data_IF_332290431116
#
_entry.id   IF_332290431116
#
_cell.length_a   1.000
_cell.length_b   1.000
_cell.length_c   1.000
_cell.angle_alpha   90.00
_cell.angle_beta   90.00
_cell.angle_gamma   90.00
#
_symmetry.space_group_name_H-M   'P 1'
#
loop_
_entity.id
_entity.type
_entity.pdbx_description
1 polymer ?
#
# COMPACT_ATOMS: atom_id res chain seq x y z
N UNK A 1 -12.97 24.25 22.64
CA UNK A 1 -12.93 24.10 21.58
C UNK A 1 -10.92 23.38 21.53
N UNK A 2 -10.69 22.11 22.14
CA UNK A 2 -9.67 21.69 21.56
C UNK A 2 -9.09 21.78 19.93
N UNK A 3 -8.58 22.22 19.61
CA UNK A 3 -7.99 22.64 18.13
C UNK A 3 -7.45 21.68 17.25
N UNK A 4 -7.95 21.02 16.47
CA UNK A 4 -7.52 20.65 15.09
C UNK A 4 -5.86 20.13 15.12
N UNK A 5 -5.65 18.52 15.38
CA UNK A 5 -4.47 17.72 14.91
C UNK A 5 -3.87 17.82 13.75
N UNK A 6 -3.83 18.69 12.92
CA UNK A 6 -3.60 18.70 11.36
C UNK A 6 -2.26 18.76 11.12
N UNK A 7 -1.87 17.81 10.44
CA UNK A 7 -0.67 17.48 9.56
C UNK A 7 -0.45 17.85 8.30
N UNK A 8 0.59 18.89 7.65
CA UNK A 8 0.80 19.42 6.56
C UNK A 8 1.87 18.00 6.37
N UNK A 9 1.55 18.11 4.82
CA UNK A 9 2.32 16.89 3.81
C UNK A 9 2.97 17.85 3.04
N UNK A 10 4.51 17.79 2.54
CA UNK A 10 5.42 18.37 1.39
C UNK A 10 6.13 17.22 1.21
N UNK A 11 5.95 17.13 -0.04
CA UNK A 11 6.74 16.37 -1.35
C UNK A 11 8.10 17.35 -1.50
N UNK A 12 9.12 16.53 -1.23
CA UNK A 12 10.41 16.93 -1.76
C UNK A 12 11.08 16.46 -2.66
N UNK A 13 11.45 17.11 -3.99
CA UNK A 13 12.32 16.00 -5.01
C UNK A 13 13.61 16.44 -4.86
N UNK A 14 14.55 15.56 -3.87
CA UNK A 14 16.08 15.47 -3.60
C UNK A 14 16.95 15.72 -5.37
N UNK A 15 16.36 15.88 -6.48
CA UNK A 15 16.96 15.92 -7.79
C UNK A 15 17.01 17.44 -8.43
N UNK A 16 16.05 17.96 -6.90
CA UNK A 16 15.66 20.08 -7.29
C UNK A 16 16.96 20.58 -5.98
N UNK A 17 16.78 22.12 -6.22
CA UNK A 17 17.39 22.47 -4.85
C UNK A 17 16.26 22.55 -3.84
N UNK A 18 16.91 22.18 -2.55
CA UNK A 18 16.32 21.73 -1.47
C UNK A 18 15.40 23.05 -0.71
N UNK A 19 14.26 22.98 -0.63
CA UNK A 19 13.66 24.11 0.23
C UNK A 19 14.51 24.31 1.83
N UNK A 20 13.51 25.66 2.30
CA UNK A 20 13.49 25.61 3.90
C UNK A 20 11.97 24.88 4.71
N UNK A 21 11.90 24.49 5.24
CA UNK A 21 10.81 24.36 6.00
C UNK A 21 9.83 24.79 6.96
N UNK A 22 8.66 25.33 6.41
CA UNK A 22 8.44 26.72 6.79
C UNK A 22 7.49 26.32 7.91
N UNK A 23 6.89 26.90 8.92
CA UNK A 23 5.50 26.46 10.40
C UNK A 23 4.67 26.62 8.73
N UNK A 24 3.16 26.19 9.29
CA UNK A 24 2.05 26.55 8.73
C UNK A 24 0.80 26.38 9.29
N UNK A 25 0.22 27.65 9.36
CA UNK A 25 -0.61 27.85 10.66
C UNK A 25 -1.61 26.71 11.03
N UNK A 26 -2.31 26.81 12.00
CA UNK A 26 -3.10 25.60 11.89
C UNK A 26 -2.84 23.98 11.72
N UNK A 27 -1.85 23.68 11.82
CA UNK A 27 -0.74 22.18 11.92
C UNK A 27 -0.29 22.35 13.01
N UNK A 28 -0.27 21.02 13.57
CA UNK A 28 0.34 20.49 14.74
C UNK A 28 2.31 20.28 14.37
N UNK A 29 2.43 19.99 12.91
CA UNK A 29 3.61 19.64 12.52
C UNK A 29 3.69 19.31 10.92
N UNK A 30 4.61 18.86 10.63
CA UNK A 30 4.94 18.73 9.07
C UNK A 30 5.76 17.46 8.45
N UNK A 31 5.29 16.76 8.09
CA UNK A 31 5.61 15.37 7.33
C UNK A 31 6.40 15.67 6.03
N UNK A 32 7.38 15.72 5.48
CA UNK A 32 8.70 15.66 4.93
C UNK A 32 8.20 14.45 4.05
N UNK A 33 7.92 14.30 2.57
CA UNK A 33 8.50 13.01 1.71
C UNK A 33 9.17 13.15 0.97
N UNK A 34 10.48 12.49 1.01
CA UNK A 34 11.76 12.67 0.45
C UNK A 34 11.81 11.93 -0.99
N UNK A 35 11.75 12.33 -2.57
CA UNK A 35 11.61 12.04 -3.79
C UNK A 35 12.81 12.01 -4.61
N UNK A 36 13.25 10.73 -5.27
CA UNK A 36 14.10 10.97 -6.16
C UNK A 36 14.07 9.94 -7.28
N UNK A 37 13.14 10.87 -8.90
CA UNK A 37 13.43 10.06 -9.89
C UNK A 37 12.34 9.17 -10.16
N UNK A 38 10.87 10.13 -9.17
CA UNK A 38 9.16 9.36 -9.13
C UNK A 38 9.78 8.36 -7.86
N UNK A 39 10.39 7.89 -6.66
CA UNK A 39 10.44 7.04 -6.24
C UNK A 39 10.49 7.56 -4.58
N UNK A 40 10.12 7.25 -3.51
CA UNK A 40 9.54 7.79 -2.36
C UNK A 40 11.22 7.15 -1.60
N UNK A 41 11.64 7.89 -1.15
CA UNK A 41 13.35 6.96 -0.57
C UNK A 41 13.34 7.35 1.30
N UNK A 42 12.56 8.55 1.67
CA UNK A 42 12.53 8.95 3.07
C UNK A 42 11.26 9.26 3.45
N UNK A 43 11.37 9.52 4.68
CA UNK A 43 9.80 10.60 5.88
C UNK A 43 10.75 11.27 6.82
N UNK A 44 10.52 12.26 6.58
CA UNK A 44 10.67 13.11 8.14
C UNK A 44 9.85 13.87 8.52
N UNK A 45 9.72 13.65 10.02
CA UNK A 45 8.47 14.14 10.76
C UNK A 45 8.94 15.08 11.60
N UNK A 46 8.49 16.35 11.76
CA UNK A 46 9.06 18.00 12.48
C UNK A 46 7.54 17.94 13.01
N UNK A 47 7.63 18.78 14.88
CA UNK A 47 6.49 19.05 15.24
C UNK A 47 6.40 20.84 14.72
N UNK A 48 5.49 21.41 15.41
CA UNK A 48 5.68 23.25 14.79
C UNK A 48 6.24 24.08 15.63
N UNK A 49 6.83 22.86 16.88
CA UNK A 49 8.06 23.97 17.84
C UNK A 49 9.35 23.43 17.11
N UNK A 50 9.59 22.59 16.04
CA UNK A 50 10.58 22.16 15.43
C UNK A 50 11.26 23.17 14.43
N UNK A 51 9.78 23.38 14.30
CA UNK A 51 9.96 24.92 12.79
C UNK A 51 10.11 26.41 12.62
N UNK A 52 10.70 26.88 11.94
CA UNK A 52 11.31 26.47 10.40
C UNK A 52 12.70 25.87 10.67
N UNK A 53 12.58 24.89 9.78
CA UNK A 53 13.90 23.92 9.71
C UNK A 53 14.54 24.54 8.27
N UNK A 54 16.04 25.35 8.46
CA UNK A 54 16.38 25.96 7.07
C UNK A 54 17.07 24.99 6.33
N UNK A 55 17.50 25.22 4.97
CA UNK A 55 17.78 23.96 4.00
C UNK A 55 18.81 23.04 4.02
N UNK A 56 20.05 24.03 4.63
CA UNK A 56 21.26 23.11 5.20
C UNK A 56 20.98 22.59 6.07
N UNK A 57 19.94 22.72 7.25
CA UNK A 57 19.83 21.61 8.83
C UNK A 57 18.95 20.19 8.02
N UNK A 58 17.56 20.79 6.80
CA UNK A 58 17.11 19.52 6.25
C UNK A 58 18.20 18.76 5.09
N UNK A 59 19.31 19.42 5.21
CA UNK A 59 20.12 18.68 3.75
C UNK A 59 21.28 17.41 5.06
N UNK A 60 21.43 17.78 5.77
CA UNK A 60 22.36 17.21 7.01
C UNK A 60 21.43 15.83 7.64
N UNK A 61 19.73 16.02 7.36
CA UNK A 61 18.73 15.10 8.02
C UNK A 61 18.39 14.15 7.26
N UNK A 62 18.77 14.59 5.70
CA UNK A 62 18.37 13.59 4.33
C UNK A 62 19.36 12.02 4.48
N UNK A 63 20.60 12.07 4.56
CA UNK A 63 20.81 10.61 4.19
C UNK A 63 20.66 9.42 5.06
N UNK A 64 20.26 9.93 6.74
CA UNK A 64 19.82 8.97 7.43
C UNK A 64 18.76 8.97 7.08
N UNK A 65 17.74 9.44 6.82
CA UNK A 65 16.14 9.34 6.77
C UNK A 65 16.28 8.62 5.08
N UNK A 66 16.78 8.53 4.31
CA UNK A 66 17.07 7.73 3.03
C UNK A 66 18.26 6.50 2.91
N UNK A 67 19.03 6.32 3.64
CA UNK A 67 19.71 5.46 4.26
C UNK A 67 19.15 4.30 3.83
N UNK A 68 18.17 3.67 4.34
CA UNK A 68 17.39 2.08 4.58
C UNK A 68 16.77 2.14 3.05
N UNK A 69 16.07 2.71 2.45
CA UNK A 69 15.54 2.46 1.07
C UNK A 69 16.57 2.75 0.19
N UNK A 70 17.41 2.79 0.76
CA UNK A 70 19.20 3.48 -0.79
C UNK A 70 19.49 2.77 -0.28
N UNK A 71 20.11 1.69 0.66
CA UNK A 71 20.48 0.60 0.66
C UNK A 71 19.95 -0.39 0.61
N UNK A 72 18.37 -0.91 0.36
CA UNK A 72 17.94 -1.97 0.23
C UNK A 72 17.65 -2.20 -1.57
N UNK A 73 18.14 -1.00 -2.18
CA UNK A 73 17.52 -1.00 -3.70
C UNK A 73 19.01 -1.20 -4.23
N UNK A 74 20.36 -0.87 -4.04
CA UNK A 74 21.58 -1.13 -3.79
C UNK A 74 21.98 -2.76 -3.41
N UNK A 75 21.74 -2.96 -2.72
CA UNK A 75 22.39 -4.52 -2.13
C UNK A 75 21.34 -5.24 -1.81
N UNK A 76 20.09 -4.93 -2.29
CA UNK A 76 19.05 -5.93 -2.24
C UNK A 76 18.60 -6.31 -0.82
N UNK A 77 19.21 -6.24 0.48
CA UNK A 77 18.86 -6.21 1.83
C UNK A 77 18.69 -5.02 2.65
N UNK A 78 18.62 -4.26 2.35
CA UNK A 78 18.25 -3.22 2.89
C UNK A 78 19.43 -2.57 3.98
N UNK A 79 19.79 -1.41 4.77
CA UNK A 79 20.58 -1.21 6.01
C UNK A 79 19.38 -1.64 7.23
N UNK A 80 19.48 -2.49 7.81
CA UNK A 80 18.44 -2.34 9.42
C UNK A 80 19.17 -1.32 9.95
N UNK A 81 18.06 -0.18 10.65
CA UNK A 81 18.75 1.02 11.34
C UNK A 81 18.17 0.13 12.71
N UNK A 82 18.54 0.64 13.57
CA UNK A 82 18.88 -0.31 15.25
C UNK A 82 17.19 0.14 15.94
N UNK A 83 16.50 -0.76 15.75
CA UNK A 83 15.09 -1.21 17.16
C UNK A 83 14.92 -2.69 16.92
N UNK A 84 14.73 -2.36 18.16
CA UNK A 84 14.95 -4.40 18.83
C UNK A 84 14.27 -5.32 18.15
N UNK A 85 14.80 -6.28 17.55
CA UNK A 85 14.51 -8.06 17.24
C UNK A 85 14.78 -8.43 18.49
N UNK A 86 14.10 -9.12 19.33
CA UNK A 86 14.20 -10.64 19.80
C UNK A 86 14.42 -11.51 19.22
N UNK A 87 15.27 -11.93 18.20
CA UNK A 87 15.54 -12.97 17.93
C UNK A 87 17.04 -13.39 16.54
N UNK A 88 17.47 -14.03 17.04
CA UNK A 88 19.18 -14.63 15.77
C UNK A 88 18.95 -13.84 14.60
N UNK A 89 19.65 -13.16 14.35
CA UNK A 89 19.74 -12.38 12.78
C UNK A 89 20.68 -13.61 11.71
N UNK A 90 20.12 -13.96 10.87
CA UNK A 90 20.99 -14.51 9.73
C UNK A 90 22.09 -13.71 8.48
N UNK A 91 22.89 -14.18 8.25
CA UNK A 91 24.08 -13.35 7.84
C UNK A 91 23.83 -12.52 6.40
N UNK A 92 23.75 -11.31 6.56
CA UNK A 92 25.25 -10.57 6.07
C UNK A 92 24.55 -9.35 6.03
N UNK A 93 24.65 -8.29 6.88
CA UNK A 93 24.66 -6.93 6.80
C UNK A 93 25.29 -6.37 5.66
N UNK A 94 25.06 -5.49 4.57
CA UNK A 94 25.83 -4.52 3.18
C UNK A 94 27.35 -4.25 4.38
N UNK A 95 28.40 -5.34 3.42
CA UNK A 95 29.82 -5.21 3.92
C UNK A 95 29.96 -3.44 3.84
N UNK A 96 30.60 -3.16 4.82
CA UNK A 96 31.13 -1.52 4.79
C UNK A 96 32.29 -1.57 3.68
N UNK A 97 32.85 -2.14 3.55
CA UNK A 97 34.13 -2.74 1.97
C UNK A 97 33.07 -2.89 0.91
N UNK A 98 31.95 -3.72 1.10
CA UNK A 98 31.14 -3.30 -0.28
C UNK A 98 31.04 -1.91 -0.86
N UNK A 99 30.92 -0.98 0.13
CA UNK A 99 30.50 0.57 -0.12
C UNK A 99 31.29 0.98 -0.76
N UNK A 100 32.65 0.83 0.27
CA UNK A 100 33.92 1.98 0.10
C UNK A 100 34.78 1.27 -1.41
N UNK A 101 33.86 0.13 -1.55
CA UNK A 101 34.64 -0.36 -2.91
C UNK A 101 33.54 0.32 -4.21
N UNK A 102 32.56 0.83 -3.97
CA UNK A 102 31.78 1.69 -4.74
C UNK A 102 32.23 2.91 -5.35
N UNK A 103 33.12 2.79 -6.75
CA UNK A 103 33.33 4.56 -7.83
C UNK A 103 32.54 5.58 -7.41
N UNK A 104 31.69 5.25 -7.52
CA UNK A 104 30.46 5.85 -7.65
C UNK A 104 28.62 5.10 -7.19
N UNK A 105 28.51 5.83 -6.14
CA UNK A 105 27.09 5.50 -5.70
C UNK A 105 25.80 5.82 -6.44
N UNK A 106 26.15 7.05 -7.30
CA UNK A 106 24.74 7.43 -7.92
C UNK A 106 24.43 6.82 -9.22
N UNK A 107 25.61 6.18 -10.00
CA UNK A 107 25.09 5.55 -11.31
C UNK A 107 24.32 4.32 -11.37
N UNK A 108 24.56 3.22 -10.26
CA UNK A 108 23.79 1.88 -9.76
C UNK A 108 22.32 2.62 -8.73
N UNK A 109 22.24 3.61 -7.99
CA UNK A 109 21.46 4.56 -7.64
C UNK A 109 20.21 4.47 -8.76
N UNK A 110 21.11 5.32 -9.88
CA UNK A 110 19.71 5.72 -10.85
C UNK A 110 19.84 4.77 -11.64
N UNK A 111 19.92 3.74 -11.83
CA UNK A 111 19.82 2.30 -12.57
C UNK A 111 18.70 1.55 -11.59
N UNK A 112 19.00 2.01 -10.32
CA UNK A 112 18.02 0.60 -9.68
C UNK A 112 16.72 1.52 -9.58
N UNK A 113 16.76 2.81 -9.62
CA UNK A 113 15.63 4.13 -9.90
C UNK A 113 15.05 3.98 -11.50
N UNK A 114 15.35 3.30 -12.02
CA UNK A 114 15.13 3.47 -13.88
C UNK A 114 13.73 2.58 -13.62
N UNK A 115 12.57 3.45 -14.80
CA UNK A 115 11.31 2.95 -14.66
C UNK A 115 11.55 1.19 -16.25
N UNK A 116 11.42 0.40 -15.77
CA UNK A 116 11.27 -0.70 -17.12
C UNK A 116 11.04 0.20 -18.21
N UNK A 117 10.97 -0.62 -19.37
CA UNK A 117 11.13 -0.03 -21.12
C UNK A 117 9.24 -0.57 -20.64
N UNK A 118 8.61 0.46 -21.90
CA UNK A 118 7.34 -0.09 -22.56
C UNK A 118 6.99 -1.25 -22.62
N UNK A 119 5.63 -1.95 -22.27
CA UNK A 119 5.20 -3.23 -22.24
C UNK A 119 5.31 -3.22 -24.00
N UNK A 120 5.46 -4.36 -24.91
CA UNK A 120 5.38 -4.48 -25.79
C UNK A 120 3.66 -4.66 -25.75
N UNK A 121 2.68 -4.82 -26.90
CA UNK A 121 1.29 -5.07 -27.22
C UNK A 121 0.64 -6.38 -26.37
N UNK A 122 -0.05 -5.88 -25.16
CA UNK A 122 -0.05 -7.32 -24.68
C UNK A 122 0.15 -7.38 -23.29
N UNK A 123 1.56 -6.76 -23.05
CA UNK A 123 2.39 -7.06 -21.73
C UNK A 123 2.20 -6.03 -21.09
N UNK A 124 0.96 -5.25 -21.25
CA UNK A 124 0.30 -4.16 -19.83
C UNK A 124 -0.50 -4.30 -19.08
N UNK A 125 -1.12 -4.14 -18.08
CA UNK A 125 -2.17 -4.61 -16.43
C UNK A 125 -2.91 -4.10 -17.16
N UNK A 126 -4.63 -5.15 -16.75
CA UNK A 126 -5.71 -4.36 -16.38
C UNK A 126 -5.43 -3.68 -15.37
N UNK A 127 -5.98 -2.23 -15.47
CA UNK A 127 -6.44 -1.43 -13.91
C UNK A 127 -8.11 -1.91 -13.76
N UNK A 128 -8.42 -2.65 -12.59
CA UNK A 128 -9.38 -2.73 -11.58
C UNK A 128 -9.94 -1.96 -10.47
N UNK A 129 -11.32 -0.95 -11.00
CA UNK A 129 -11.50 0.15 -10.07
C UNK A 129 -12.73 -0.26 -9.68
N UNK A 130 -13.24 -0.98 -8.44
CA UNK A 130 -14.59 -1.46 -8.32
C UNK A 130 -14.77 0.03 -7.49
N UNK A 131 -16.43 0.69 -7.44
CA UNK A 131 -17.23 2.32 -7.36
C UNK A 131 -18.39 1.54 -6.54
N UNK A 132 -19.06 2.36 -5.56
CA UNK A 132 -20.30 2.35 -5.60
C UNK A 132 -20.76 4.06 -4.95
N UNK A 133 -21.92 4.50 -5.65
CA UNK A 133 -22.42 5.54 -5.46
C UNK A 133 -21.37 7.10 -5.04
N UNK A 134 -19.85 6.90 -5.82
CA UNK A 134 -19.34 8.08 -5.12
C UNK A 134 -18.14 8.56 -6.73
N UNK A 135 -19.67 9.06 -7.85
CA UNK A 135 -18.75 9.62 -9.10
C UNK A 135 -17.86 10.96 -8.24
N UNK A 136 -17.76 11.73 -7.73
CA UNK A 136 -16.82 12.35 -7.54
C UNK A 136 -14.79 11.98 -7.32
N UNK A 137 -15.22 11.15 -6.86
CA UNK A 137 -14.07 10.02 -6.04
C UNK A 137 -13.13 9.39 -7.62
N UNK A 138 -14.38 8.72 -7.65
CA UNK A 138 -14.05 8.27 -9.14
C UNK A 138 -13.43 8.63 -10.51
N UNK A 139 -14.06 9.95 -10.14
CA UNK A 139 -13.07 11.16 -11.70
C UNK A 139 -11.88 11.13 -11.22
N UNK A 140 -11.31 11.86 -10.33
CA UNK A 140 -10.10 12.01 -9.42
C UNK A 140 -9.56 10.97 -9.93
N UNK A 141 -9.87 9.70 -9.35
CA UNK A 141 -8.94 8.35 -9.54
C UNK A 141 -8.65 8.29 -11.14
N UNK A 142 -9.75 8.46 -12.11
CA UNK A 142 -9.62 8.03 -13.32
C UNK A 142 -8.54 9.11 -14.08
N UNK A 143 -8.77 10.69 -13.79
CA UNK A 143 -7.63 11.55 -13.76
C UNK A 143 -6.49 11.15 -13.47
N UNK A 144 -5.95 10.23 -12.62
CA UNK A 144 -4.74 10.13 -11.92
C UNK A 144 -4.23 9.06 -12.91
N UNK A 145 -5.20 8.54 -14.02
CA UNK A 145 -4.88 7.35 -14.84
C UNK A 145 -4.33 7.51 -16.12
N UNK A 146 -4.46 9.10 -16.40
CA UNK A 146 -4.17 9.41 -17.37
C UNK A 146 -2.82 9.15 -18.77
N UNK A 147 -2.79 9.85 -19.68
CA UNK A 147 -2.32 8.95 -21.14
C UNK A 147 -1.24 9.01 -20.71
N UNK A 148 -0.07 9.64 -20.38
CA UNK A 148 1.31 8.90 -19.97
C UNK A 148 1.64 7.91 -19.36
N UNK A 149 1.05 7.11 -19.15
CA UNK A 149 1.43 5.47 -18.53
C UNK A 149 1.25 4.57 -19.80
N UNK A 150 2.17 3.82 -20.50
CA UNK A 150 1.99 2.71 -21.69
C UNK A 150 1.69 1.66 -20.75
N UNK A 151 2.33 1.57 -19.41
CA UNK A 151 2.08 0.00 -18.67
C UNK A 151 0.35 0.00 -18.83
N UNK A 152 -0.21 0.96 -18.83
CA UNK A 152 -1.70 0.43 -18.53
C UNK A 152 -2.40 0.61 -19.64
N UNK A 153 -2.48 -1.22 -19.98
CA UNK A 153 -3.38 -1.56 -21.03
C UNK A 153 -5.08 -1.41 -21.38
N UNK A 154 -5.76 -1.69 -19.82
CA UNK A 154 -6.73 -1.28 -19.92
C UNK A 154 -7.52 -1.03 -18.83
N UNK A 155 -8.37 -0.38 -18.39
CA UNK A 155 -9.64 -0.05 -17.09
C UNK A 155 -10.57 0.12 -17.09
N UNK A 156 -10.42 -1.07 -15.81
CA UNK A 156 -11.97 -1.76 -16.11
C UNK A 156 -13.18 -1.01 -14.89
N UNK A 157 -13.99 -0.36 -14.99
CA UNK A 157 -15.05 0.34 -13.84
C UNK A 157 -16.17 -0.48 -13.89
N UNK A 158 -15.65 -1.54 -12.36
CA UNK A 158 -16.74 -2.11 -12.32
C UNK A 158 -17.89 -1.20 -11.06
N UNK A 159 -18.89 -1.00 -11.48
CA UNK A 159 -20.20 0.21 -10.39
C UNK A 159 -21.00 -1.35 -10.38
N UNK A 160 -20.95 -0.90 -8.71
CA UNK A 160 -21.33 -2.29 -8.04
C UNK A 160 -22.78 -1.64 -7.35
N UNK A 161 -24.03 -1.11 -8.28
CA UNK A 161 -25.10 -0.93 -7.62
C UNK A 161 -25.26 0.52 -7.64
N UNK A 162 -24.23 1.31 -8.35
CA UNK A 162 -24.50 2.56 -8.46
C UNK A 162 -25.71 3.19 -9.12
N UNK A 163 -26.25 4.59 -9.28
CA UNK A 163 -26.72 5.19 -10.75
C UNK A 163 -26.01 4.94 -11.92
N UNK A 164 -26.13 4.23 -12.78
CA UNK A 164 -25.01 3.65 -13.86
C UNK A 164 -24.92 5.10 -15.09
N UNK A 165 -25.47 6.39 -15.13
CA UNK A 165 -25.77 7.11 -16.25
C UNK A 165 -24.63 8.00 -15.84
N UNK A 166 -23.97 8.38 -14.31
CA UNK A 166 -23.00 9.21 -14.01
C UNK A 166 -21.81 8.82 -14.44
N UNK A 167 -21.78 7.24 -13.48
CA UNK A 167 -20.58 6.15 -13.79
C UNK A 167 -20.16 5.82 -15.75
N UNK A 168 -21.29 5.95 -16.37
CA UNK A 168 -20.85 5.95 -17.67
C UNK A 168 -20.56 6.88 -18.64
N UNK A 169 -21.00 8.33 -17.57
CA UNK A 169 -20.66 9.94 -18.35
C UNK A 169 -18.99 9.84 -18.34
N UNK A 170 -18.59 9.63 -17.01
CA UNK A 170 -17.00 9.79 -16.39
C UNK A 170 -16.42 8.28 -17.33
N UNK A 171 -16.69 7.07 -17.18
CA UNK A 171 -15.52 6.27 -18.13
C UNK A 171 -15.51 6.79 -19.45
N UNK A 172 -16.62 7.31 -19.99
CA UNK A 172 -16.74 7.63 -21.72
C UNK A 172 -15.53 8.62 -22.03
N UNK A 173 -14.80 9.25 -20.84
CA UNK A 173 -13.95 10.47 -21.08
C UNK A 173 -12.49 10.24 -20.93
N UNK A 174 -12.37 8.48 -20.59
CA UNK A 174 -10.90 7.83 -20.80
C UNK A 174 -10.98 7.29 -21.89
N UNK A 175 -10.18 6.97 -22.75
CA UNK A 175 -10.23 5.70 -23.73
C UNK A 175 -9.74 4.32 -23.60
N UNK A 176 -9.00 4.46 -22.68
CA UNK A 176 -8.45 3.16 -21.98
C UNK A 176 -9.63 2.39 -20.93
N UNK A 177 -10.59 3.30 -20.61
CA UNK A 177 -11.23 2.68 -19.58
C UNK A 177 -12.78 2.12 -19.61
N UNK A 178 -13.27 1.37 -19.04
CA UNK A 178 -14.92 0.44 -19.77
C UNK A 178 -15.59 0.53 -18.59
N UNK A 179 -16.61 0.69 -18.82
CA UNK A 179 -17.73 0.57 -17.61
C UNK A 179 -18.34 -1.42 -17.72
N UNK A 180 -18.15 -1.86 -16.38
CA UNK A 180 -19.08 -2.95 -16.32
C UNK A 180 -20.08 -2.70 -15.06
N UNK A 181 -20.98 -3.26 -15.05
CA UNK A 181 -22.02 -3.28 -14.24
C UNK A 181 -22.02 -4.35 -13.15
N UNK A 182 -21.94 -5.03 -11.93
CA UNK A 182 -22.26 -5.69 -10.66
C UNK A 182 -23.47 -5.47 -10.15
N UNK A 183 -24.34 -6.32 -10.47
CA UNK A 183 -25.69 -5.74 -9.38
C UNK A 183 -25.51 -6.00 -8.24
N UNK A 184 -25.09 -7.58 -7.62
CA UNK A 184 -24.92 -8.15 -6.42
C UNK A 184 -23.86 -7.16 -5.82
N UNK A 185 -24.51 -6.78 -4.44
CA UNK A 185 -23.70 -6.20 -3.30
C UNK A 185 -22.49 -6.45 -2.84
N UNK A 186 -21.36 -6.30 -2.60
CA UNK A 186 -20.08 -6.45 -2.33
C UNK A 186 -18.80 -6.55 -3.00
N UNK A 187 -17.87 -6.00 -2.42
CA UNK A 187 -16.47 -5.58 -2.88
C UNK A 187 -15.58 -6.66 -3.61
N UNK A 188 -15.77 -8.11 -2.65
CA UNK A 188 -15.49 -8.80 -3.53
C UNK A 188 -15.95 -9.59 -4.61
N UNK A 189 -16.89 -9.36 -5.08
CA UNK A 189 -18.36 -9.99 -6.00
C UNK A 189 -17.86 -8.52 -7.18
N UNK A 190 -17.41 -7.40 -6.66
CA UNK A 190 -17.37 -6.73 -7.92
C UNK A 190 -15.83 -6.91 -8.56
N UNK A 191 -14.69 -7.32 -7.69
CA UNK A 191 -13.27 -7.53 -7.96
C UNK A 191 -13.46 -8.66 -8.95
N UNK A 192 -14.26 -9.37 -8.19
CA UNK A 192 -14.66 -11.00 -9.29
C UNK A 192 -15.24 -10.69 -10.07
N UNK A 193 -15.67 -9.63 -10.61
CA UNK A 193 -16.83 -8.95 -12.05
C UNK A 193 -15.14 -8.95 -12.76
N UNK A 194 -14.54 -7.94 -12.36
CA UNK A 194 -13.13 -7.15 -12.84
C UNK A 194 -12.66 -8.04 -13.09
N UNK A 195 -12.15 -9.14 -12.49
CA UNK A 195 -11.09 -10.44 -12.64
C UNK A 195 -11.80 -10.96 -14.17
N UNK A 196 -12.58 -11.47 -14.33
CA UNK A 196 -13.30 -12.11 -15.43
C UNK A 196 -13.72 -11.42 -16.57
N UNK A 197 -13.78 -9.93 -16.16
CA UNK A 197 -13.82 -8.90 -17.72
C UNK A 197 -12.32 -8.74 -17.86
N UNK A 198 -11.33 -8.62 -17.43
CA UNK A 198 -10.12 -8.13 -17.33
C UNK A 198 -9.30 -9.21 -18.53
N UNK A 199 -8.13 -8.96 -19.28
CA UNK A 199 -7.71 -9.59 -20.51
C UNK A 199 -6.27 -9.53 -19.84
N UNK A 200 -5.79 -9.00 -19.45
CA UNK A 200 -3.87 -8.78 -19.20
C UNK A 200 -3.34 -10.05 -18.47
N UNK A 201 -2.32 -10.74 -18.27
CA UNK A 201 -2.44 -11.62 -16.73
C UNK A 201 -1.92 -10.63 -15.62
N UNK A 202 -1.32 -9.77 -15.36
CA UNK A 202 -1.58 -8.91 -14.44
C UNK A 202 -2.45 -7.76 -14.06
N UNK A 203 -3.27 -8.14 -13.01
CA UNK A 203 -4.72 -7.24 -12.62
C UNK A 203 -4.10 -6.36 -11.31
N UNK A 204 -4.46 -5.13 -11.76
CA UNK A 204 -4.13 -4.09 -10.68
C UNK A 204 -4.92 -3.65 -10.09
N UNK A 205 -4.91 -3.39 -9.02
CA UNK A 205 -6.78 -3.04 -7.93
C UNK A 205 -6.20 -1.95 -7.53
N UNK A 206 -7.14 -1.14 -7.58
CA UNK A 206 -6.51 0.24 -6.91
C UNK A 206 -8.48 0.92 -6.42
N UNK A 207 -8.70 1.34 -5.47
CA UNK A 207 -10.02 2.07 -4.85
C UNK A 207 -10.42 3.31 -5.57
N UNK A 208 -11.67 3.57 -5.67
CA UNK A 208 -12.32 4.57 -5.93
C UNK A 208 -12.13 6.24 -5.69
N UNK A 209 -11.47 5.99 -4.08
CA UNK A 209 -10.74 6.96 -3.38
C UNK A 209 -9.41 7.70 -3.67
N UNK A 210 -8.73 7.35 -4.32
CA UNK A 210 -7.43 6.61 -4.60
C UNK A 210 -6.91 7.38 -5.72
N UNK A 211 -5.51 8.23 -5.47
CA UNK A 211 -4.94 9.04 -7.21
C UNK A 211 -3.07 8.05 -7.35
N UNK A 212 -3.15 7.33 -8.36
CA UNK A 212 -2.30 6.92 -8.51
C UNK A 212 -0.96 7.83 -9.17
N UNK A 213 0.05 7.28 -8.80
CA UNK A 213 1.69 8.68 -8.84
C UNK A 213 1.45 7.67 -10.34
N UNK A 214 2.15 8.96 -11.65
CA UNK A 214 2.17 8.23 -12.95
C UNK A 214 3.59 7.00 -13.27
N UNK A 215 4.24 7.02 -12.35
CA UNK A 215 5.01 6.05 -12.59
C UNK A 215 4.40 4.55 -12.01
N UNK A 216 3.17 4.89 -11.45
CA UNK A 216 3.16 3.36 -10.67
C UNK A 216 2.63 2.36 -11.25
N UNK A 217 2.29 2.36 -12.28
CA UNK A 217 1.72 1.15 -12.97
C UNK A 217 3.18 0.19 -13.80
N UNK A 218 4.24 1.35 -14.10
CA UNK A 218 5.75 0.74 -13.98
C UNK A 218 6.37 0.15 -13.32
N UNK A 219 6.23 0.57 -11.93
CA UNK A 219 6.54 0.04 -10.58
C UNK A 219 6.36 -1.31 -10.38
N UNK A 220 4.84 -1.50 -10.52
CA UNK A 220 4.25 -2.54 -10.45
C UNK A 220 4.62 -3.64 -11.09
N UNK A 221 4.83 -3.51 -12.76
CA UNK A 221 5.19 -4.42 -13.02
C UNK A 221 6.64 -5.03 -12.90
N UNK A 222 7.40 -3.74 -12.77
CA UNK A 222 8.90 -4.23 -12.13
C UNK A 222 8.73 -4.91 -10.74
N UNK A 223 7.69 -5.11 -10.18
CA UNK A 223 7.67 -5.70 -8.64
C UNK A 223 7.86 -7.13 -9.43
N UNK A 224 7.30 -7.56 -10.57
CA UNK A 224 6.38 -9.14 -11.10
C UNK A 224 8.23 -9.80 -11.75
N UNK A 225 8.96 -9.64 -10.65
CA UNK A 225 10.49 -9.50 -10.98
C UNK A 225 10.71 -11.37 -10.84
N UNK A 226 9.62 -12.39 -10.28
CA UNK A 226 10.45 -13.36 -10.80
C UNK A 226 9.33 -14.25 -11.17
N UNK A 227 9.40 -15.71 -11.16
CA UNK A 227 7.68 -16.13 -11.49
C UNK A 227 7.34 -16.76 -10.52
N UNK A 228 7.88 -16.66 -9.40
CA UNK A 228 7.24 -16.95 -7.96
C UNK A 228 6.87 -16.33 -7.13
N UNK A 229 6.58 -15.02 -7.46
CA UNK A 229 6.00 -13.72 -7.07
C UNK A 229 4.62 -13.28 -7.63
N UNK A 230 3.59 -13.43 -6.79
CA UNK A 230 1.99 -13.68 -7.27
C UNK A 230 1.32 -12.58 -7.12
N UNK A 231 2.13 -11.84 -6.37
CA UNK A 231 1.36 -10.79 -6.08
C UNK A 231 2.42 -9.33 -5.66
N UNK A 232 1.55 -8.48 -5.94
CA UNK A 232 2.86 -6.70 -5.83
C UNK A 232 1.47 -6.07 -5.08
N UNK A 233 2.16 -5.15 -4.02
CA UNK A 233 1.29 -4.33 -3.42
C UNK A 233 2.42 -3.08 -3.42
N UNK A 234 1.99 -1.96 -3.13
CA UNK A 234 3.01 -0.67 -2.52
C UNK A 234 2.48 -0.08 -1.33
N UNK A 235 3.42 0.78 -1.69
CA UNK A 235 3.18 2.14 -0.64
C UNK A 235 1.76 3.03 -1.28
N UNK A 236 1.10 3.36 0.23
CA UNK A 236 -0.39 4.17 0.32
C UNK A 236 0.05 5.17 1.03
N UNK A 237 0.00 6.40 0.23
CA UNK A 237 0.59 7.68 1.53
C UNK A 237 -0.88 8.56 1.62
N UNK A 238 -1.01 9.32 2.75
CA UNK A 238 -2.38 9.74 2.56
C UNK A 238 -2.64 11.05 1.68
N UNK A 239 -3.48 11.37 0.81
CA UNK A 239 -3.81 12.95 0.65
C UNK A 239 -3.38 14.01 1.02
N UNK A 240 -4.09 14.10 2.47
CA UNK A 240 -4.28 15.07 3.08
C UNK A 240 -4.15 14.90 4.94
N UNK A 241 -3.69 15.05 5.70
CA UNK A 241 -3.95 15.47 6.78
C UNK A 241 -4.46 16.26 7.42
N UNK A 242 -5.38 16.89 7.56
CA UNK A 242 -6.53 17.99 7.64
C UNK A 242 -7.34 18.50 9.45
N UNK A 243 -7.71 16.83 9.33
CA UNK A 243 -8.49 16.18 9.90
C UNK A 243 -7.74 15.41 11.06
N UNK A 244 -8.22 15.20 13.00
CA UNK A 244 -8.10 14.33 13.45
C UNK A 244 -8.41 13.04 13.34
N UNK A 245 -9.28 12.69 12.59
CA UNK A 245 -9.54 11.43 12.23
C UNK A 245 -8.58 11.24 11.54
N UNK A 246 -8.41 11.87 10.32
CA UNK A 246 -7.30 11.22 9.15
C UNK A 246 -6.12 11.25 9.81
N UNK A 247 -5.25 11.95 10.85
CA UNK A 247 -3.97 12.09 11.82
C UNK A 247 -3.86 10.75 12.30
N UNK A 248 -4.83 10.14 13.35
CA UNK A 248 -5.16 9.47 13.92
C UNK A 248 -4.96 8.12 13.79
N UNK A 249 -5.97 8.04 12.38
CA UNK A 249 -5.63 6.96 11.45
C UNK A 249 -4.23 6.57 10.91
N UNK A 250 -3.29 7.80 10.49
CA UNK A 250 -2.40 7.57 9.65
C UNK A 250 -0.84 7.26 10.58
N UNK A 251 -1.51 7.68 11.86
CA UNK A 251 0.18 8.17 12.89
C UNK A 251 0.20 7.37 14.08
N UNK A 252 -1.34 6.91 14.59
CA UNK A 252 -1.78 5.79 15.69
C UNK A 252 -2.18 4.73 15.54
N UNK A 253 -3.02 4.52 14.62
CA UNK A 253 -3.52 3.12 14.01
C UNK A 253 -3.05 2.33 12.87
N UNK A 254 -1.65 2.90 12.35
CA UNK A 254 -1.09 2.34 11.53
C UNK A 254 -1.20 2.41 10.03
N UNK A 255 -1.68 3.32 9.85
CA UNK A 255 -2.34 3.85 8.16
C UNK A 255 -2.04 2.92 7.50
N UNK A 256 -1.66 2.71 6.26
CA UNK A 256 -1.90 1.68 5.32
C UNK A 256 0.06 1.54 4.57
N UNK A 257 0.53 2.28 5.53
CA UNK A 257 1.86 2.27 5.18
C UNK A 257 2.72 1.13 5.53
N UNK A 258 3.77 0.26 5.17
CA UNK A 258 4.85 -0.37 5.37
C UNK A 258 6.26 0.11 5.50
N UNK A 259 6.02 1.15 5.21
CA UNK A 259 7.82 1.81 5.15
C UNK A 259 8.07 2.03 3.61
N UNK A 260 9.03 2.22 3.66
CA UNK A 260 10.25 2.65 2.32
C UNK A 260 11.22 1.64 1.61
N UNK A 261 10.93 0.36 2.28
CA UNK A 261 11.87 -0.61 2.13
C UNK A 261 11.11 -1.87 1.33
N UNK A 262 11.76 -2.66 0.32
CA UNK A 262 11.20 -3.30 -0.64
C UNK A 262 10.83 -4.68 0.74
N UNK A 263 10.07 -5.25 0.71
CA UNK A 263 9.70 -6.54 1.43
C UNK A 263 9.20 -7.68 0.31
N UNK A 264 9.83 -8.92 0.83
CA UNK A 264 9.52 -10.22 0.32
C UNK A 264 8.71 -11.26 1.10
N UNK A 265 7.78 -11.36 0.81
CA UNK A 265 6.63 -12.48 1.86
C UNK A 265 6.46 -13.88 1.15
N UNK A 266 7.25 -15.02 1.81
CA UNK A 266 7.28 -15.98 0.72
C UNK A 266 7.13 -17.21 2.13
N UNK A 267 7.38 -18.45 1.38
CA UNK A 267 6.98 -19.65 2.29
C UNK A 267 7.96 -19.81 3.52
N UNK A 268 9.07 -19.19 3.23
CA UNK A 268 9.91 -19.52 4.64
C UNK A 268 9.14 -18.42 5.67
N UNK A 269 9.01 -17.04 4.96
CA UNK A 269 8.26 -16.22 6.38
C UNK A 269 6.82 -16.93 6.55
N UNK A 270 6.08 -17.46 5.97
CA UNK A 270 4.71 -18.13 5.75
C UNK A 270 4.83 -19.22 7.47
N UNK A 271 6.21 -20.30 7.08
CA UNK A 271 6.44 -20.91 7.78
C UNK A 271 6.95 -20.75 9.76
N UNK A 272 7.53 -19.60 9.62
CA UNK A 272 8.07 -18.89 10.69
C UNK A 272 6.91 -18.41 11.31
N UNK A 273 5.71 -17.52 10.68
CA UNK A 273 5.18 -16.78 11.59
C UNK A 273 3.56 -17.79 11.28
N UNK A 274 3.11 -18.98 11.06
CA UNK A 274 2.91 -20.12 11.30
C UNK A 274 1.90 -19.99 12.22
N UNK A 275 2.64 -20.46 13.44
CA UNK A 275 2.12 -20.85 15.22
C UNK A 275 1.37 -19.61 15.47
N UNK A 276 1.55 -18.26 14.93
CA UNK A 276 0.92 -16.97 15.91
C UNK A 276 -0.05 -16.15 15.12
N UNK A 277 -0.40 -17.13 14.14
CA UNK A 277 -1.35 -16.61 12.85
C UNK A 277 -0.14 -15.40 11.80
N UNK A 278 -0.49 -15.96 10.69
CA UNK A 278 0.51 -15.01 9.85
C UNK A 278 0.14 -13.70 9.70
N UNK A 279 1.03 -12.16 9.73
CA UNK A 279 0.49 -11.27 9.56
C UNK A 279 0.37 -10.59 8.16
N UNK A 280 -0.42 -11.11 7.42
CA UNK A 280 -0.80 -11.16 6.14
C UNK A 280 -0.92 -9.75 5.57
N UNK A 281 -1.94 -8.97 6.73
CA UNK A 281 -1.62 -7.23 6.65
C UNK A 281 -0.46 -6.32 6.67
N UNK A 282 0.74 -7.18 6.41
CA UNK A 282 1.85 -6.67 6.68
C UNK A 282 2.41 -6.08 4.62
N UNK A 283 1.74 -7.07 4.12
CA UNK A 283 2.13 -7.27 2.69
C UNK A 283 1.85 -5.61 2.44
N UNK A 284 0.40 -5.53 2.24
CA UNK A 284 0.11 -4.08 1.87
C UNK A 284 -1.26 -3.88 2.51
N UNK A 285 -1.65 -3.28 0.88
CA UNK A 285 -3.45 -2.95 1.46
C UNK A 285 -4.28 -3.13 0.01
N UNK A 286 -5.06 -3.84 0.24
CA UNK A 286 -5.95 -3.69 -1.55
C UNK A 286 -6.42 -2.70 -2.25
N UNK A 287 -6.18 -1.53 -1.56
CA UNK A 287 -6.37 -0.44 -2.20
C UNK A 287 -4.74 0.15 -3.51
N UNK A 288 -3.75 -0.45 -3.48
CA UNK A 288 -2.84 -0.66 -3.80
C UNK A 288 -2.03 -2.17 -4.11
N UNK A 289 -2.47 -3.36 -5.29
CA UNK A 289 -2.40 -4.28 -4.92
C UNK A 289 -2.58 -4.81 -6.89
N UNK A 290 -1.21 -5.47 -7.16
CA UNK A 290 -1.17 -6.07 -7.98
C UNK A 290 -1.37 -7.70 -8.17
N UNK A 291 -1.97 -8.49 -8.92
CA UNK A 291 -2.23 -10.08 -8.58
C UNK A 291 -1.97 -10.24 -10.24
N UNK A 292 -1.15 -12.16 -10.43
CA UNK A 292 -1.13 -12.30 -11.64
C UNK A 292 -2.27 -13.31 -11.54
N UNK A 293 -3.01 -13.11 -12.76
CA UNK A 293 -4.24 -13.97 -12.85
C UNK A 293 -4.08 -15.16 -12.89
N UNK A 294 -2.76 -16.18 -13.48
CA UNK A 294 -2.26 -17.43 -13.27
C UNK A 294 -2.69 -17.70 -11.41
N UNK A 295 -1.70 -16.68 -10.32
CA UNK A 295 -2.20 -17.02 -9.26
C UNK A 295 -3.77 -17.50 -9.07
N UNK A 296 -4.54 -16.46 -9.58
CA UNK A 296 -6.01 -16.61 -9.29
C UNK A 296 -6.74 -17.98 -9.77
N UNK A 297 -6.07 -18.40 -10.52
CA UNK A 297 -6.56 -20.28 -11.55
C UNK A 297 -6.35 -21.50 -10.07
N UNK A 298 -4.73 -20.71 -9.87
CA UNK A 298 -4.21 -21.84 -8.72
C UNK A 298 -4.62 -21.70 -7.38
N UNK A 299 -5.07 -20.43 -6.69
CA UNK A 299 -6.06 -20.35 -5.13
C UNK A 299 -7.18 -20.07 -5.26
N UNK A 300 -8.01 -19.75 -6.47
CA UNK A 300 -9.15 -19.03 -6.44
C UNK A 300 -9.58 -17.38 -6.50
N UNK A 301 -10.29 -17.06 -6.62
CA UNK A 301 -10.66 -15.58 -6.57
C UNK A 301 -10.95 -14.87 -5.28
N UNK A 302 -11.43 -13.70 -5.65
CA UNK A 302 -11.64 -13.33 -3.46
C UNK A 302 -12.44 -13.79 -3.08
N UNK A 303 -12.63 -14.32 -2.08
CA UNK A 303 -13.82 -14.70 -0.96
C UNK A 303 -14.69 -13.91 -0.85
N UNK A 304 -16.32 -13.98 -1.61
CA UNK A 304 -17.57 -13.57 -1.31
C UNK A 304 -17.91 -13.73 0.00
N UNK A 305 -17.63 -13.92 0.82
CA UNK A 305 -17.69 -13.85 2.10
C UNK A 305 -16.98 -12.37 2.98
N UNK A 306 -15.83 -11.84 2.45
CA UNK A 306 -15.10 -11.17 3.27
C UNK A 306 -15.20 -9.94 2.10
N UNK A 307 -14.91 -8.72 2.66
CA UNK A 307 -14.96 -7.56 2.21
C UNK A 307 -15.96 -6.37 2.32
N UNK A 308 -15.94 -4.93 2.02
CA UNK A 308 -17.12 -4.18 2.02
C UNK A 308 -18.20 -4.69 1.52
N UNK A 309 -19.56 -4.51 1.94
CA UNK A 309 -20.80 -5.02 1.85
C UNK A 309 -20.88 -6.34 2.16
N UNK A 310 -20.08 -7.56 2.92
CA UNK A 310 -19.82 -8.32 3.30
C UNK A 310 -19.21 -8.47 5.18
N UNK A 311 -18.15 -8.96 5.41
CA UNK A 311 -17.67 -9.16 6.74
C UNK A 311 -17.00 -7.79 7.31
N UNK A 312 -16.95 -6.89 5.52
CA UNK A 312 -15.87 -5.46 5.84
C UNK A 312 -14.69 -5.04 5.61
N UNK A 313 -14.01 -6.26 5.68
CA UNK A 313 -12.74 -6.04 5.46
C UNK A 313 -11.90 -7.44 4.71
N UNK A 314 -10.67 -7.72 4.75
CA UNK A 314 -9.89 -8.94 4.78
C UNK A 314 -9.64 -9.59 4.02
N UNK A 315 -10.89 -9.68 2.47
CA UNK A 315 -10.09 -10.20 1.20
C UNK A 315 -9.24 -10.21 0.96
N UNK A 316 -8.30 -9.22 0.75
CA UNK A 316 -6.83 -8.95 0.12
C UNK A 316 -6.28 -9.75 1.11
N UNK A 317 -6.26 -9.57 2.02
CA UNK A 317 -5.12 -10.66 3.52
C UNK A 317 -5.48 -11.93 3.15
N UNK A 318 -6.89 -12.09 2.84
CA UNK A 318 -7.37 -13.71 3.05
C UNK A 318 -6.51 -14.23 1.67
N UNK A 319 -6.69 -13.22 0.69
CA UNK A 319 -6.26 -14.22 -0.86
C UNK A 319 -4.57 -14.20 -0.81
N UNK A 320 -3.80 -13.29 0.09
CA UNK A 320 -2.59 -13.50 -0.09
C UNK A 320 -1.89 -14.35 0.79
N UNK A 321 -2.74 -14.63 2.07
CA UNK A 321 -3.02 -15.91 2.85
C UNK A 321 -2.82 -17.54 2.15
N UNK A 322 -3.84 -16.97 1.20
CA UNK A 322 -3.91 -18.49 0.49
C UNK A 322 -2.49 -18.74 -0.52
N UNK A 323 -1.91 -16.94 -1.49
CA UNK A 323 -0.94 -17.30 -1.90
C UNK A 323 0.38 -17.89 -1.20
N UNK A 324 0.52 -17.42 0.04
CA UNK A 324 1.99 -18.10 1.03
C UNK A 324 1.61 -19.40 0.90
N UNK A 325 0.40 -19.51 1.56
CA UNK A 325 0.04 -21.07 1.90
C UNK A 325 0.38 -22.40 0.54
N UNK A 326 -0.01 -21.52 -0.27
CA UNK A 326 0.29 -22.63 -1.27
C UNK A 326 1.95 -22.23 -2.11
N UNK A 327 2.86 -21.46 -1.48
CA UNK A 327 4.26 -22.08 -1.48
C UNK A 327 4.81 -20.28 -2.32
N UNK A 328 3.75 -19.53 -2.94
CA UNK A 328 4.15 -18.44 -3.77
C UNK A 328 4.70 -17.11 -2.68
N UNK A 329 4.97 -16.14 -3.58
CA UNK A 329 5.74 -14.86 -2.83
C UNK A 329 4.68 -13.87 -3.21
N UNK A 330 4.62 -12.82 -2.13
CA UNK A 330 3.95 -11.77 -2.29
C UNK A 330 5.05 -10.37 -1.89
N UNK A 331 5.04 -9.58 -3.22
CA UNK A 331 6.09 -8.46 -2.86
C UNK A 331 5.47 -6.97 -2.72
N UNK A 332 6.17 -6.27 -1.10
CA UNK A 332 5.97 -4.97 -1.16
C UNK A 332 7.21 -4.01 -1.95
N UNK A 333 6.45 -3.36 -2.86
CA UNK A 333 7.32 -2.14 -3.69
C UNK A 333 6.88 -0.94 -3.49
N UNK A 334 7.47 -0.23 -2.17
CA UNK A 334 7.23 1.30 -2.34
C UNK A 334 7.44 1.94 -3.09
N UNK A 335 8.29 1.57 -3.95
CA UNK A 335 7.73 2.97 -5.66
C UNK A 335 6.67 2.88 -6.15
N UNK A 336 6.08 1.91 -5.86
CA UNK A 336 4.71 1.82 -6.63
C UNK A 336 3.79 2.72 -5.70
N UNK A 337 3.55 3.75 -5.58
CA UNK A 337 2.69 4.92 -4.61
C UNK A 337 1.41 5.10 -5.42
N UNK A 338 0.54 4.92 -4.29
CA UNK A 338 -1.03 5.83 -4.01
C UNK A 338 -0.66 6.54 -3.57
N UNK A 339 -1.88 7.50 -3.79
CA UNK A 339 -2.80 8.46 -2.47
C UNK A 339 -3.76 7.96 -2.11
N UNK A 340 -3.81 7.47 -0.91
CA UNK A 340 -5.53 7.78 -0.39
C UNK A 340 -5.94 8.85 0.29
N UNK A 341 -7.14 9.00 -0.18
CA UNK A 341 -7.98 9.78 0.40
C UNK A 341 -8.74 9.45 1.67
N UNK A 342 -8.33 9.61 3.03
CA UNK A 342 -8.66 8.92 4.72
C UNK A 342 -9.78 9.63 4.90
N UNK A 343 -10.66 9.16 5.85
CA UNK A 343 -12.24 9.63 6.55
C UNK A 343 -11.72 10.45 7.20
N UNK A 344 -12.59 11.51 6.92
CA UNK A 344 -12.38 13.29 7.61
C UNK A 344 -12.48 12.87 8.94
N UNK A 345 -14.23 12.52 9.23
CA UNK A 345 -15.11 12.46 10.15
C UNK A 345 -14.63 11.20 11.08
N UNK A 346 -14.82 11.09 12.36
CA UNK A 346 -14.31 10.25 13.45
C UNK A 346 -15.32 9.01 13.30
N UNK A 347 -16.69 9.64 13.16
CA UNK A 347 -18.25 8.62 13.04
C UNK A 347 -17.58 7.33 11.86
N UNK A 348 -17.21 7.97 11.06
CA UNK A 348 -17.07 7.18 9.74
C UNK A 348 -15.67 6.45 10.06
N UNK A 349 -14.18 7.00 10.24
CA UNK A 349 -13.24 6.30 10.93
C UNK A 349 -13.58 5.22 12.20
N UNK A 350 -14.33 5.81 12.55
CA UNK A 350 -15.02 4.76 13.71
C UNK A 350 -15.74 3.27 12.82
N UNK A 351 -16.62 3.59 12.03
CA UNK A 351 -17.17 2.10 11.08
C UNK A 351 -16.03 1.47 10.27
N UNK A 352 -15.15 2.41 9.89
CA UNK A 352 -14.37 1.65 9.33
C UNK A 352 -13.22 0.84 10.30
N UNK A 353 -12.68 1.19 11.37
CA UNK A 353 -12.07 0.23 12.18
C UNK A 353 -12.81 -0.90 12.92
N UNK A 354 -14.42 -0.50 12.85
CA UNK A 354 -14.76 -1.79 13.38
C UNK A 354 -15.08 -2.62 12.24
N UNK A 355 -15.63 -2.62 10.88
CA UNK A 355 -15.67 -3.30 9.71
C UNK A 355 -14.01 -4.06 9.24
N UNK A 356 -12.69 -2.91 9.77
CA UNK A 356 -11.52 -4.16 10.02
C UNK A 356 -11.68 -4.80 10.98
N UNK A 357 -11.79 -4.74 11.61
CA UNK A 357 -11.84 -5.91 12.90
C UNK A 357 -12.49 -6.58 12.62
N UNK A 358 -13.87 -6.52 12.02
CA UNK A 358 -14.94 -7.57 12.06
C UNK A 358 -14.45 -8.49 10.50
N UNK A 359 -14.09 -8.00 9.93
CA UNK A 359 -13.45 -8.60 8.28
C UNK A 359 -12.06 -9.17 9.28
N UNK A 360 -11.33 -8.94 9.98
CA UNK A 360 -9.99 -9.90 9.99
C UNK A 360 -10.52 -10.67 11.03
N UNK A 361 -11.40 -10.89 11.74
CA UNK A 361 -11.65 -11.76 12.73
C UNK A 361 -12.32 -12.85 11.92
N UNK A 362 -13.30 -12.90 11.05
CA UNK A 362 -13.90 -13.62 9.91
C UNK A 362 -12.76 -14.05 8.85
N UNK A 363 -11.48 -13.37 8.44
CA UNK A 363 -10.74 -14.06 7.93
C UNK A 363 -9.94 -15.03 7.97
N UNK A 364 -9.27 -14.92 9.27
CA UNK A 364 -9.15 -15.99 10.59
C UNK A 364 -9.76 -17.07 10.87
N UNK A 365 -10.99 -16.50 10.31
CA UNK A 365 -12.24 -18.21 10.62
C UNK A 365 -12.08 -18.81 9.22
N UNK A 366 -12.19 -18.19 8.53
CA UNK A 366 -12.13 -18.23 7.13
C UNK A 366 -11.11 -19.57 6.97
N UNK A 367 -9.95 -19.13 6.82
CA UNK A 367 -8.64 -19.12 6.63
C UNK A 367 -8.17 -20.45 7.55
N UNK A 368 -8.88 -20.59 8.73
CA UNK A 368 -8.40 -21.93 9.73
C UNK A 368 -9.53 -22.94 9.40
N UNK A 369 -10.69 -22.66 8.76
CA UNK A 369 -11.93 -24.15 7.96
C UNK A 369 -11.42 -24.57 6.74
N UNK A 370 -10.41 -23.43 6.14
CA UNK A 370 -9.99 -23.65 4.74
C UNK A 370 -8.29 -24.51 4.96
N UNK A 371 -7.46 -24.37 6.15
CA UNK A 371 -6.42 -24.71 6.30
C UNK A 371 -5.32 -25.83 7.88
N UNK A 372 -6.76 -25.34 8.85
CA UNK A 372 -6.83 -25.97 10.22
C UNK A 372 -5.32 -25.01 10.83
N UNK A 373 -4.83 -24.56 10.20
CA UNK A 373 -3.32 -23.42 10.87
C UNK A 373 -4.02 -23.38 12.56
N UNK A 374 -3.84 -23.58 13.52
CA UNK A 374 -4.07 -23.24 14.83
C UNK A 374 -3.60 -22.17 14.94
N UNK A 375 -2.75 -21.55 14.82
CA UNK A 375 -1.97 -20.01 14.53
C UNK A 375 -3.19 -19.30 14.71
N UNK A 376 -4.03 -19.10 13.78
CA UNK A 376 -5.03 -18.47 13.13
C UNK A 376 -6.20 -18.39 14.64
N UNK A 377 -6.13 -19.60 14.86
CA UNK A 377 -7.42 -18.98 16.69
C UNK A 377 -6.53 -18.79 17.51
N UNK A 378 -5.43 -18.88 17.70
CA UNK A 378 -4.28 -18.46 18.29
C UNK A 378 -4.45 -16.75 18.86
N UNK A 379 -4.44 -16.36 17.59
CA UNK A 379 -4.31 -14.85 17.25
C UNK A 379 -5.74 -14.90 17.44
N UNK A 380 -6.64 -15.34 17.03
CA UNK A 380 -8.19 -14.39 17.97
C UNK A 380 -8.26 -14.79 19.34
N UNK A 381 -8.12 -15.50 19.84
CA UNK A 381 -7.98 -15.74 21.40
C UNK A 381 -7.23 -15.25 22.38
N UNK A 382 -5.79 -15.01 21.58
CA UNK A 382 -5.28 -14.61 22.51
C UNK A 382 -4.31 -13.33 22.17
N UNK A 383 -4.03 -13.43 20.85
CA UNK A 383 -2.91 -11.90 20.30
C UNK A 383 -3.77 -10.89 20.32
N UNK A 384 -5.03 -10.79 20.03
CA UNK A 384 -5.91 -10.07 19.44
C UNK A 384 -6.38 -8.97 21.08
N UNK A 385 -7.12 -9.68 21.79
CA UNK A 385 -7.33 -9.68 23.31
C UNK A 385 -5.91 -8.49 23.79
N UNK A 386 -5.09 -9.41 24.14
CA UNK A 386 -3.64 -9.02 24.68
C UNK A 386 -3.73 -7.04 23.98
N UNK A 387 -3.54 -7.21 23.04
CA UNK A 387 -3.00 -6.21 21.77
C UNK A 387 -4.23 -5.02 21.86
N UNK A 388 -5.44 -5.42 22.01
CA UNK A 388 -6.41 -4.08 22.57
C UNK A 388 -6.17 -3.56 24.18
N UNK A 389 -5.78 -4.82 25.03
CA UNK A 389 -5.93 -4.68 26.81
C UNK A 389 -4.37 -3.86 26.90
N UNK A 390 -3.63 -3.74 26.14
CA UNK A 390 -2.29 -2.95 26.15
C UNK A 390 -2.30 -1.57 25.35
N UNK A 391 -3.55 -1.73 24.75
CA UNK A 391 -3.58 -0.12 24.03
C UNK A 391 -4.48 0.45 25.38
N UNK A 392 -5.42 -0.50 25.64
CA UNK A 392 -6.75 0.38 26.85
C UNK A 392 -5.74 1.01 27.74
N UNK A 393 -4.90 -0.20 28.37
CA UNK A 393 -3.91 0.60 29.39
C UNK A 393 -2.78 1.42 29.36
N UNK A 394 -2.26 1.85 27.95
CA UNK A 394 -1.79 3.14 27.58
C UNK A 394 -2.55 4.37 27.46
N UNK A 395 -4.10 4.37 27.29
CA UNK A 395 -4.65 5.43 27.31
C UNK A 395 -5.21 5.90 28.56
N UNK A 396 -4.72 5.09 29.43
CA UNK A 396 -5.49 5.57 30.83
C UNK A 396 -4.59 6.22 31.78
N UNK A 397 -3.20 6.05 31.44
CA UNK A 397 -1.98 7.43 31.80
C UNK A 397 -2.03 7.89 31.14
#
# INVERSE_FOLDING_TARGET
MTAVTAWRIQHIDLGAELPGLERSPGHAGLTAVLWLHGVPLGRLDYLDAELPVPASALAAAIPRAIAPAVGDRLFGRGFEGALPLRGPVPPSEPDLGAILSMPDLLGPLKDALALPPAPTEGQGLSVIICTRDRPEHLARCLDSLEPGQPWIGEIIVVDNGSRPEAVRALVANHPKARYVAEPRPGLSIARNTGIRQARHEILAFTDDDVQVHPDWAARILAGFSTPETMCVTGLVLPTELETEAQVVFERELGGFGQGLQRMCFDAAFFARMLRYGVPVWRIGAGANMAIRRSALERVGAFDERLGAGAAGCSEDSELWYRLLAAGWTCRYEPAAVVFHEHRREWQELRRQMHDYMRGHVAALLVQYAQHRHAGNLRRLALSIPHHYAMLLARAAF
#
